data_IF_214830312556
#
_entry.id   IF_214830312556
#
_cell.length_a   1.000
_cell.length_b   1.000
_cell.length_c   1.000
_cell.angle_alpha   90.00
_cell.angle_beta   90.00
_cell.angle_gamma   90.00
#
_symmetry.space_group_name_H-M   'P 1'
#
loop_
_entity.id
_entity.type
_entity.pdbx_description
1 polymer ?
#
# COMPACT_ATOMS: atom_id res chain seq x y z
N UNK A 1 9.25 -4.20 -31.03
CA UNK A 1 10.58 -3.50 -30.75
C UNK A 1 12.02 -3.74 -30.28
N UNK A 2 12.10 -5.00 -30.09
CA UNK A 2 13.50 -5.88 -30.57
C UNK A 2 14.27 -5.42 -31.69
N UNK A 3 13.41 -5.96 -32.78
CA UNK A 3 14.03 -5.54 -33.98
C UNK A 3 13.99 -4.31 -34.36
N UNK A 4 13.26 -3.05 -33.74
CA UNK A 4 13.52 -1.49 -33.97
C UNK A 4 14.92 -1.12 -33.19
N UNK A 5 15.29 -1.64 -31.82
CA UNK A 5 16.23 -1.45 -31.07
C UNK A 5 17.42 -2.19 -32.06
N UNK A 6 17.40 -2.73 -32.22
CA UNK A 6 18.83 -4.20 -33.11
C UNK A 6 18.88 -3.27 -34.64
N UNK A 7 17.58 -2.53 -35.07
CA UNK A 7 18.19 -1.65 -36.69
C UNK A 7 18.70 -0.38 -36.25
N UNK A 8 18.46 0.06 -34.84
CA UNK A 8 18.53 1.47 -34.39
C UNK A 8 20.10 1.05 -34.32
N UNK A 9 20.57 0.17 -33.48
CA UNK A 9 21.50 0.24 -32.70
C UNK A 9 22.69 -0.13 -34.45
N UNK A 10 22.58 -0.97 -35.19
CA UNK A 10 23.37 -0.99 -36.56
C UNK A 10 23.46 -0.08 -37.94
N UNK A 11 22.53 0.94 -37.60
CA UNK A 11 22.64 2.09 -38.36
C UNK A 11 22.75 3.67 -37.18
N UNK A 12 23.41 3.49 -36.00
CA UNK A 12 23.64 4.29 -35.39
C UNK A 12 22.55 5.73 -35.12
N UNK A 13 21.49 4.99 -34.99
CA UNK A 13 20.17 5.90 -34.64
C UNK A 13 19.91 5.71 -33.11
N UNK A 14 20.06 6.92 -32.65
CA UNK A 14 19.75 7.43 -31.04
C UNK A 14 18.21 7.13 -31.06
N UNK A 15 17.38 6.61 -30.32
CA UNK A 15 16.12 6.56 -29.82
C UNK A 15 15.86 7.00 -28.23
N UNK A 16 14.78 8.19 -28.51
CA UNK A 16 14.56 8.62 -27.04
C UNK A 16 13.95 7.60 -26.08
N UNK A 17 13.92 7.11 -25.62
CA UNK A 17 13.65 5.57 -24.63
C UNK A 17 12.62 6.17 -23.56
N UNK A 18 12.83 7.44 -23.23
CA UNK A 18 12.02 8.62 -21.90
C UNK A 18 10.78 8.91 -22.53
N UNK A 19 10.81 9.51 -24.20
CA UNK A 19 10.02 10.02 -24.53
C UNK A 19 8.12 9.22 -24.41
N UNK A 20 7.88 10.03 -23.67
CA UNK A 20 5.71 9.52 -23.34
C UNK A 20 5.36 9.70 -24.19
N UNK A 21 3.97 9.37 -24.37
CA UNK A 21 2.94 9.40 -25.75
C UNK A 21 1.95 10.26 -24.42
N UNK A 22 0.94 10.96 -25.21
CA UNK A 22 -0.40 11.59 -24.54
C UNK A 22 -1.04 11.17 -23.32
N UNK A 23 -0.91 9.40 -23.11
CA UNK A 23 -1.58 9.23 -21.81
C UNK A 23 -0.06 8.84 -20.92
N UNK A 24 1.17 9.89 -20.81
CA UNK A 24 2.53 9.34 -20.01
C UNK A 24 2.74 8.10 -19.98
N UNK A 25 2.50 7.60 -21.34
CA UNK A 25 2.93 6.01 -21.69
C UNK A 25 4.76 5.88 -22.20
N UNK A 26 5.57 5.31 -21.83
CA UNK A 26 6.93 5.02 -22.13
C UNK A 26 7.13 3.83 -22.40
N UNK A 27 8.41 3.24 -23.66
CA UNK A 27 8.27 2.37 -23.47
C UNK A 27 9.27 1.14 -22.21
N UNK A 28 9.81 1.57 -21.67
CA UNK A 28 9.27 0.52 -20.07
C UNK A 28 8.54 0.85 -19.41
N UNK A 29 7.74 1.36 -18.98
CA UNK A 29 6.15 1.61 -18.41
C UNK A 29 5.47 0.49 -19.11
N UNK A 30 4.77 0.75 -20.29
CA UNK A 30 4.84 -0.47 -20.96
C UNK A 30 5.55 -2.14 -21.16
N UNK A 31 6.64 -2.36 -20.77
CA UNK A 31 7.35 -3.83 -20.23
C UNK A 31 6.97 -4.21 -18.92
N UNK A 32 6.82 -2.88 -18.04
CA UNK A 32 6.64 -2.85 -16.36
C UNK A 32 5.01 -3.50 -16.81
N UNK A 33 4.29 -2.99 -17.32
CA UNK A 33 3.14 -3.41 -17.43
C UNK A 33 2.52 -4.73 -17.72
N UNK A 34 3.47 -5.03 -18.94
CA UNK A 34 3.34 -6.27 -19.81
C UNK A 34 3.98 -7.68 -19.20
N UNK A 35 4.83 -6.81 -17.80
CA UNK A 35 5.50 -8.12 -17.36
C UNK A 35 6.70 -8.93 -18.16
N UNK A 36 7.23 -8.13 -19.18
CA UNK A 36 8.17 -8.56 -20.23
C UNK A 36 9.53 -8.57 -19.84
N UNK A 37 9.98 -9.56 -18.76
CA UNK A 37 11.40 -9.80 -18.55
C UNK A 37 12.42 -9.39 -19.55
N UNK A 38 12.29 -10.49 -20.24
CA UNK A 38 13.02 -10.17 -21.66
C UNK A 38 13.12 -9.20 -22.38
N UNK A 39 11.78 -8.21 -23.02
CA UNK A 39 12.04 -7.14 -23.37
C UNK A 39 12.95 -5.68 -22.23
N UNK A 40 12.56 -6.03 -21.13
CA UNK A 40 13.07 -5.36 -19.65
C UNK A 40 14.64 -5.47 -20.19
N UNK A 41 15.18 -6.67 -20.20
CA UNK A 41 16.51 -6.62 -20.47
C UNK A 41 17.48 -6.00 -22.28
N UNK A 42 16.49 -6.57 -22.63
CA UNK A 42 16.70 -5.94 -23.98
C UNK A 42 16.84 -4.45 -24.30
N UNK A 43 15.89 -3.30 -23.44
CA UNK A 43 15.84 -2.56 -23.60
C UNK A 43 16.89 -1.56 -22.44
N UNK A 44 17.26 -2.86 -21.98
CA UNK A 44 18.62 -2.16 -20.74
C UNK A 44 20.09 -2.19 -21.19
N UNK A 45 20.03 -3.26 -22.29
CA UNK A 45 21.00 -3.50 -23.14
C UNK A 45 21.10 -2.49 -24.21
N UNK A 46 20.18 -1.74 -24.57
CA UNK A 46 20.93 -1.00 -25.78
C UNK A 46 20.57 0.41 -24.95
N UNK A 47 19.97 0.78 -24.02
CA UNK A 47 20.48 2.05 -23.03
C UNK A 47 21.45 1.58 -22.55
N UNK A 48 22.36 0.87 -21.81
CA UNK A 48 23.76 0.80 -21.64
C UNK A 48 24.88 1.16 -23.04
N UNK A 49 24.39 0.73 -23.69
CA UNK A 49 25.24 0.84 -25.17
C UNK A 49 25.09 1.96 -25.41
N UNK A 50 24.33 2.75 -25.51
CA UNK A 50 24.29 4.07 -26.06
C UNK A 50 24.64 5.40 -25.40
N UNK A 51 24.41 4.70 -23.78
CA UNK A 51 24.96 5.53 -22.37
C UNK A 51 23.91 6.55 -22.43
N UNK A 52 22.36 5.91 -22.66
CA UNK A 52 20.94 6.42 -22.28
C UNK A 52 20.84 6.05 -20.88
N UNK A 53 20.20 7.38 -19.97
CA UNK A 53 19.54 7.12 -18.83
C UNK A 53 18.42 6.36 -19.02
N UNK A 54 18.04 5.36 -18.59
CA UNK A 54 16.33 5.09 -18.34
C UNK A 54 15.68 5.68 -17.23
N UNK A 55 14.91 6.32 -17.03
CA UNK A 55 13.74 7.47 -16.51
C UNK A 55 13.00 6.21 -15.68
N UNK A 56 12.89 5.67 -14.92
CA UNK A 56 12.64 4.82 -13.77
C UNK A 56 11.90 5.68 -13.32
N UNK A 57 10.41 5.24 -13.00
CA UNK A 57 9.31 5.59 -12.14
C UNK A 57 8.17 4.36 -11.89
N UNK A 58 8.66 4.10 -10.72
CA UNK A 58 7.55 2.57 -10.25
C UNK A 58 6.37 2.82 -10.13
N UNK A 59 5.82 2.66 -11.77
CA UNK A 59 4.59 3.03 -11.22
C UNK A 59 3.39 1.51 -11.49
N UNK A 60 4.18 0.37 -11.59
CA UNK A 60 3.59 -0.72 -12.26
C UNK A 60 5.13 -2.07 -11.37
N UNK A 61 4.54 -2.90 -10.15
CA UNK A 61 5.25 -3.02 -9.27
C UNK A 61 5.12 -4.47 -9.89
N UNK A 62 5.47 -5.01 -10.51
CA UNK A 62 6.33 -6.63 -10.57
C UNK A 62 7.26 -6.80 -9.81
N UNK A 63 7.88 -8.21 -8.79
CA UNK A 63 8.84 -8.14 -8.07
C UNK A 63 10.05 -8.56 -9.40
N UNK A 64 9.64 -8.94 -10.17
CA UNK A 64 10.51 -9.76 -11.09
C UNK A 64 11.42 -8.40 -11.73
N UNK A 65 10.48 -7.57 -12.13
CA UNK A 65 11.15 -6.51 -13.36
C UNK A 65 11.80 -5.51 -12.21
N UNK A 66 11.57 -5.37 -11.09
CA UNK A 66 11.51 -4.62 -9.74
C UNK A 66 13.25 -4.98 -9.74
N UNK A 67 13.48 -5.79 -9.64
CA UNK A 67 14.97 -6.43 -9.19
C UNK A 67 15.47 -6.47 -10.42
N UNK A 68 15.72 -6.47 -11.71
CA UNK A 68 15.89 -6.00 -12.87
C UNK A 68 16.42 -4.49 -13.00
N UNK A 69 15.30 -3.92 -12.89
CA UNK A 69 15.23 -2.20 -12.61
C UNK A 69 16.36 -1.43 -11.52
N UNK A 70 16.33 -1.85 -10.32
CA UNK A 70 17.23 -1.67 -9.07
C UNK A 70 18.64 -2.18 -9.17
N UNK A 71 19.30 -3.37 -10.24
CA UNK A 71 20.53 -3.57 -10.32
C UNK A 71 21.05 -2.70 -11.73
N UNK A 72 19.93 -2.29 -12.76
CA UNK A 72 20.14 -1.44 -13.71
C UNK A 72 20.47 0.25 -13.27
N UNK A 73 19.83 0.43 -12.38
CA UNK A 73 20.20 1.69 -11.34
C UNK A 73 21.22 1.96 -10.41
N UNK A 74 21.94 1.01 -9.67
CA UNK A 74 23.02 0.48 -9.31
C UNK A 74 24.11 0.90 -10.15
N UNK A 75 24.28 0.20 -10.67
CA UNK A 75 25.16 0.54 -12.50
C UNK A 75 25.36 1.60 -13.06
N UNK A 76 24.20 2.68 -12.69
CA UNK A 76 24.51 3.48 -13.39
C UNK A 76 24.22 4.72 -12.76
N UNK A 77 24.17 4.96 -11.46
CA UNK A 77 24.21 5.64 -10.39
C UNK A 77 23.13 6.38 -10.17
N UNK A 78 21.48 5.78 -10.79
CA UNK A 78 20.44 6.38 -10.73
C UNK A 78 19.45 6.16 -9.61
N UNK A 79 18.74 6.82 -9.02
CA UNK A 79 17.65 7.19 -7.93
C UNK A 79 16.20 6.80 -8.29
N UNK A 80 15.97 5.68 -7.71
CA UNK A 80 14.16 5.69 -8.23
C UNK A 80 13.11 6.26 -7.76
N UNK A 81 12.20 7.10 -7.94
CA UNK A 81 11.50 7.83 -7.61
C UNK A 81 10.64 7.00 -6.80
N UNK A 82 10.60 6.49 -5.90
CA UNK A 82 9.69 5.12 -5.77
C UNK A 82 8.18 5.80 -4.57
N UNK A 83 8.41 7.24 -4.14
CA UNK A 83 7.26 7.60 -3.91
C UNK A 83 6.05 8.32 -4.78
N UNK A 84 6.68 8.63 -5.67
CA UNK A 84 6.02 9.07 -6.88
C UNK A 84 4.60 8.47 -7.35
N UNK A 85 3.36 9.46 -7.41
CA UNK A 85 2.45 8.44 -7.59
C UNK A 85 2.10 8.55 -9.23
N UNK A 86 0.93 7.54 -9.62
CA UNK A 86 0.41 7.35 -10.37
C UNK A 86 -0.83 8.57 -10.76
N UNK A 87 -1.49 8.38 -11.96
CA UNK A 87 -2.45 9.35 -12.05
C UNK A 87 -3.47 8.74 -11.55
N UNK A 88 -3.85 7.83 -10.37
CA UNK A 88 -4.86 7.65 -9.36
C UNK A 88 -4.40 7.90 -8.13
N UNK A 89 -3.37 8.60 -7.96
CA UNK A 89 -2.69 8.47 -6.70
C UNK A 89 -2.51 7.32 -5.82
N UNK A 90 -1.61 6.53 -6.71
CA UNK A 90 -1.39 5.04 -6.44
C UNK A 90 0.27 5.19 -6.30
N UNK A 91 0.82 5.12 -5.18
CA UNK A 91 2.22 5.32 -5.09
C UNK A 91 2.76 4.13 -5.25
N UNK A 92 3.84 3.88 -5.29
CA UNK A 92 4.68 2.22 -5.39
C UNK A 92 4.72 1.07 -4.62
N UNK A 93 4.52 1.61 -3.36
CA UNK A 93 4.36 0.56 -2.27
C UNK A 93 2.33 0.13 -2.16
N UNK A 94 1.97 1.40 -2.13
CA UNK A 94 -0.03 0.80 -2.70
C UNK A 94 0.05 -0.26 -3.79
N UNK A 95 0.78 -0.21 -4.97
CA UNK A 95 0.61 -0.98 -6.04
C UNK A 95 1.32 -2.17 -5.38
N UNK A 96 2.14 -2.33 -4.86
CA UNK A 96 2.62 -3.68 -4.49
C UNK A 96 1.97 -4.61 -3.58
N UNK A 97 1.28 -3.56 -2.40
CA UNK A 97 0.42 -4.05 -1.83
C UNK A 97 -0.98 -4.51 -2.74
N UNK A 98 -1.69 -3.81 -3.13
CA UNK A 98 -2.22 -4.35 -4.59
C UNK A 98 -2.48 -5.75 -5.59
N UNK A 99 -1.44 -5.45 -6.13
CA UNK A 99 -1.01 -6.22 -6.61
C UNK A 99 -0.81 -8.03 -5.70
N UNK A 100 -0.70 -8.22 -4.60
CA UNK A 100 -0.27 -8.99 -3.70
C UNK A 100 0.91 -9.82 -3.58
N UNK A 101 1.66 -8.92 -4.10
CA UNK A 101 3.59 -9.14 -4.20
C UNK A 101 4.13 -9.15 -2.80
N UNK A 102 4.14 -10.06 -1.86
CA UNK A 102 4.85 -9.93 -0.80
C UNK A 102 6.70 -9.33 -1.04
N UNK A 103 6.90 -9.91 -2.36
CA UNK A 103 8.20 -10.06 -2.95
C UNK A 103 8.40 -8.22 -3.25
N UNK A 104 7.33 -7.68 -3.73
CA UNK A 104 7.27 -6.45 -4.41
C UNK A 104 7.52 -5.45 -3.13
N UNK A 105 7.02 -5.95 -2.09
CA UNK A 105 6.83 -5.18 -0.86
C UNK A 105 8.34 -5.07 -0.41
N UNK A 106 8.75 -6.58 -0.17
CA UNK A 106 10.43 -6.23 0.03
C UNK A 106 11.28 -5.90 -0.23
N UNK A 107 11.45 -5.97 -1.54
CA UNK A 107 12.45 -4.79 -2.27
C UNK A 107 12.30 -3.30 -2.42
N UNK A 108 10.94 -3.30 -2.19
CA UNK A 108 10.51 -1.53 -2.40
C UNK A 108 11.44 -0.94 -1.10
N UNK A 109 11.14 -1.78 0.05
CA UNK A 109 11.91 -1.75 2.04
C UNK A 109 13.14 -1.66 1.64
N UNK A 110 13.72 -2.91 1.26
CA UNK A 110 15.14 -2.78 0.56
C UNK A 110 15.74 -1.93 0.32
N UNK A 111 15.09 -1.37 -0.95
CA UNK A 111 15.52 -0.72 -1.91
C UNK A 111 15.23 0.84 -0.70
N UNK A 112 14.26 1.24 -0.49
CA UNK A 112 14.17 2.60 0.22
C UNK A 112 15.00 2.63 1.66
N UNK A 113 15.77 1.82 2.17
CA UNK A 113 16.58 1.58 3.39
C UNK A 113 17.87 1.98 3.22
N UNK A 114 18.87 1.24 1.69
CA UNK A 114 19.61 1.52 1.16
C UNK A 114 20.02 2.71 0.79
N UNK A 115 19.03 3.08 0.65
CA UNK A 115 18.94 5.19 -0.61
C UNK A 115 18.62 6.05 0.18
N UNK A 116 18.39 5.69 2.07
CA UNK A 116 18.17 6.62 2.75
C UNK A 116 17.02 7.20 2.27
N UNK A 117 15.75 6.70 1.71
CA UNK A 117 14.59 6.70 1.15
C UNK A 117 13.15 6.57 2.12
N UNK A 118 12.22 7.61 2.80
CA UNK A 118 11.07 7.02 3.82
C UNK A 118 9.76 6.91 2.47
N UNK A 119 9.84 5.85 2.23
CA UNK A 119 8.66 4.85 2.12
C UNK A 119 7.13 5.73 1.65
N UNK A 120 6.51 6.16 0.88
CA UNK A 120 5.45 6.89 1.25
C UNK A 120 4.47 5.66 1.52
N UNK A 121 3.22 5.89 2.65
CA UNK A 121 2.60 5.27 3.35
C UNK A 121 0.97 5.84 3.19
N UNK A 122 1.25 6.87 3.18
CA UNK A 122 -0.16 8.17 2.57
C UNK A 122 0.27 8.92 1.57
N UNK A 123 -0.81 9.36 0.62
CA UNK A 123 -0.47 10.77 -0.45
C UNK A 123 -0.18 11.95 -0.06
N UNK A 124 1.25 12.08 0.17
CA UNK A 124 2.09 13.41 0.20
C UNK A 124 1.42 14.52 -0.83
N UNK A 125 0.21 14.83 -1.10
CA UNK A 125 0.74 16.64 -1.73
C UNK A 125 0.31 17.58 -0.05
N UNK A 126 1.11 18.29 -0.63
CA UNK A 126 1.44 19.39 0.71
C UNK A 126 0.73 20.31 1.43
N UNK A 127 -0.37 20.22 1.18
CA UNK A 127 -1.35 20.80 2.04
C UNK A 127 -2.51 19.64 2.67
N UNK A 128 -2.60 18.62 2.37
CA UNK A 128 -3.88 17.68 2.89
C UNK A 128 -3.10 16.38 3.50
N UNK A 129 -3.26 16.29 5.43
CA UNK A 129 -2.50 15.57 6.12
C UNK A 129 -3.21 14.09 6.27
N UNK A 130 -4.46 13.54 5.31
CA UNK A 130 -5.01 12.69 5.20
C UNK A 130 -5.58 11.75 3.88
N UNK A 131 -4.41 12.19 2.61
CA UNK A 131 -5.06 11.91 1.82
C UNK A 131 -4.65 10.05 1.47
N UNK A 132 -5.46 9.29 0.66
CA UNK A 132 -5.63 8.18 0.20
C UNK A 132 -5.54 8.24 -1.24
N UNK A 133 -5.89 7.16 -2.22
CA UNK A 133 -5.85 7.38 -3.40
C UNK A 133 -7.21 7.18 -4.00
N UNK A 134 -7.38 7.66 -5.43
CA UNK A 134 -8.98 8.20 -5.99
C UNK A 134 -9.67 7.04 -5.14
N UNK A 135 -9.49 5.92 -5.17
CA UNK A 135 -10.31 5.08 -4.20
C UNK A 135 -10.80 5.21 -3.01
N UNK A 136 -9.81 5.77 -2.18
CA UNK A 136 -9.98 5.85 -0.95
C UNK A 136 -8.95 4.75 -0.17
N UNK A 137 -8.07 4.28 -0.78
CA UNK A 137 -6.77 3.32 0.04
C UNK A 137 -5.75 4.47 0.06
N UNK A 138 -5.21 3.62 1.42
CA UNK A 138 -3.58 3.31 1.39
C UNK A 138 -3.24 2.09 1.94
N UNK A 139 -2.29 1.62 2.17
CA UNK A 139 -1.22 0.56 2.75
C UNK A 139 -2.15 -0.19 3.38
N UNK A 140 -2.10 0.09 4.92
CA UNK A 140 -2.82 -0.55 6.36
C UNK A 140 -4.20 -0.82 6.00
N UNK A 141 -5.12 0.39 5.51
CA UNK A 141 -6.59 -0.09 5.29
C UNK A 141 -7.16 -1.08 4.01
N UNK A 142 -5.72 -0.78 2.91
CA UNK A 142 -6.30 -1.76 2.03
C UNK A 142 -5.86 -3.53 2.55
N UNK A 143 -4.58 -3.40 3.28
CA UNK A 143 -4.17 -4.70 4.03
C UNK A 143 -5.32 -5.13 4.77
N UNK A 144 -6.09 -4.37 5.74
CA UNK A 144 -7.09 -4.57 6.45
C UNK A 144 -7.99 -5.42 5.93
N UNK A 145 -8.94 -4.76 4.73
CA UNK A 145 -9.82 -4.78 3.86
C UNK A 145 -9.51 -6.49 3.34
N UNK A 146 -8.38 -7.17 2.98
CA UNK A 146 -7.81 -7.67 2.03
C UNK A 146 -7.48 -9.05 3.29
N UNK A 147 -7.44 -8.72 4.48
CA UNK A 147 -7.22 -9.89 5.58
C UNK A 147 -6.20 -9.78 5.55
N UNK A 148 -4.67 -9.43 4.79
CA UNK A 148 -3.60 -9.86 4.78
C UNK A 148 -2.38 -9.43 5.71
N UNK A 149 -2.65 -10.33 6.77
CA UNK A 149 -1.82 -10.24 8.40
C UNK A 149 -0.12 -10.41 7.90
N UNK A 150 -0.30 -11.12 6.99
CA UNK A 150 1.22 -11.15 6.29
C UNK A 150 1.79 -9.85 6.07
N UNK A 151 1.29 -8.83 5.50
CA UNK A 151 1.90 -7.72 4.41
C UNK A 151 1.70 -6.59 6.24
N UNK A 152 0.64 -7.11 6.35
CA UNK A 152 1.07 -5.56 8.18
C UNK A 152 1.93 -5.92 8.66
N UNK A 153 2.08 -7.27 9.18
CA UNK A 153 3.44 -7.06 10.09
C UNK A 153 4.57 -7.08 9.00
N UNK A 154 5.07 -6.99 7.90
CA UNK A 154 6.09 -6.55 6.65
C UNK A 154 5.91 -4.54 6.97
N UNK A 155 4.35 -4.40 7.01
CA UNK A 155 4.10 -2.78 7.06
C UNK A 155 4.98 -2.49 8.28
N UNK A 156 4.35 -2.66 9.64
CA UNK A 156 4.94 -2.39 10.76
C UNK A 156 6.34 -2.69 11.58
N UNK A 157 6.97 -4.30 10.93
CA UNK A 157 8.17 -3.80 10.98
C UNK A 157 9.18 -2.71 10.19
N UNK A 158 8.78 -2.63 8.96
CA UNK A 158 9.60 -1.07 7.99
C UNK A 158 8.86 0.38 9.52
N UNK A 159 7.41 1.03 9.56
CA UNK A 159 6.95 2.07 10.29
C UNK A 159 8.11 2.03 11.60
N UNK A 160 8.32 0.78 12.26
CA UNK A 160 8.96 1.03 13.76
C UNK A 160 9.99 1.64 13.75
N UNK A 161 10.88 1.77 12.45
CA UNK A 161 12.01 2.43 12.00
C UNK A 161 11.57 3.83 11.52
N UNK A 162 10.76 4.08 11.45
CA UNK A 162 9.89 5.47 10.87
C UNK A 162 9.56 6.55 11.89
N UNK A 163 9.14 7.60 11.49
CA UNK A 163 8.66 8.65 11.88
C UNK A 163 7.12 8.53 11.96
N UNK A 164 6.45 7.63 11.00
CA UNK A 164 4.99 7.44 10.77
C UNK A 164 4.19 6.80 11.84
N UNK A 165 3.18 7.07 12.16
CA UNK A 165 1.94 5.98 12.58
C UNK A 165 0.85 5.96 11.76
N UNK A 166 0.22 4.75 12.18
CA UNK A 166 -0.97 4.04 11.63
C UNK A 166 -2.48 5.07 11.37
N UNK A 167 -2.71 5.46 10.90
CA UNK A 167 -3.82 6.30 10.71
C UNK A 167 -5.43 5.20 10.55
N UNK A 168 -6.31 6.35 11.21
CA UNK A 168 -7.37 5.70 11.17
C UNK A 168 -8.54 5.90 10.10
N UNK A 169 -7.86 6.58 9.22
CA UNK A 169 -9.07 7.21 8.31
C UNK A 169 -10.12 6.29 7.49
N UNK A 170 -11.07 7.13 7.38
CA UNK A 170 -12.21 6.05 6.62
C UNK A 170 -12.15 6.06 5.40
N UNK A 171 -12.03 4.81 4.62
CA UNK A 171 -12.69 4.57 3.06
C UNK A 171 -13.52 5.06 2.71
N UNK A 172 -13.80 5.38 1.26
CA UNK A 172 -15.41 5.02 0.27
C UNK A 172 -16.65 4.98 1.42
N UNK A 173 -16.26 3.27 1.91
CA UNK A 173 -17.39 2.68 2.77
C UNK A 173 -17.74 3.21 4.37
N UNK A 174 -16.93 4.02 4.58
CA UNK A 174 -16.74 5.16 6.03
C UNK A 174 -15.88 4.07 6.99
N UNK A 175 -15.50 2.91 6.16
CA UNK A 175 -14.66 1.83 6.86
C UNK A 175 -13.15 2.32 7.17
N UNK A 176 -12.93 2.42 8.34
CA UNK A 176 -11.39 2.35 9.08
C UNK A 176 -10.69 1.27 9.49
N UNK A 177 -9.68 0.74 9.29
CA UNK A 177 -8.15 -0.24 9.29
C UNK A 177 -9.03 -1.11 10.56
N UNK A 178 -9.50 -0.84 11.50
CA UNK A 178 -9.86 -1.42 12.91
C UNK A 178 -11.31 -1.84 12.33
N UNK A 179 -12.09 -1.13 11.79
CA UNK A 179 -13.45 -1.48 11.32
C UNK A 179 -13.63 -2.80 10.21
N UNK A 180 -12.34 -3.12 9.49
CA UNK A 180 -12.35 -3.59 8.55
C UNK A 180 -11.96 -4.89 9.09
N UNK A 181 -11.66 -4.83 10.25
CA UNK A 181 -10.97 -6.41 10.78
C UNK A 181 -11.69 -6.75 11.37
N UNK A 182 -12.97 -5.74 12.07
CA UNK A 182 -13.94 -6.14 13.21
C UNK A 182 -15.29 -7.05 12.37
N UNK A 183 -15.23 -6.01 10.78
CA UNK A 183 -15.94 -6.72 9.94
C UNK A 183 -15.91 -7.89 9.65
N UNK A 184 -15.22 -8.29 9.18
CA UNK A 184 -14.13 -9.58 8.36
C UNK A 184 -14.26 -10.54 9.52
N UNK A 185 -14.37 -10.53 10.85
CA UNK A 185 -14.10 -10.96 11.99
C UNK A 185 -12.62 -11.54 11.87
N UNK A 186 -11.41 -11.32 11.50
CA UNK A 186 -9.98 -10.58 11.66
C UNK A 186 -9.50 -10.97 13.25
N UNK A 187 -9.85 -11.49 14.05
CA UNK A 187 -9.27 -11.45 15.62
C UNK A 187 -7.15 -11.71 15.34
N UNK A 188 -6.90 -12.23 14.78
CA UNK A 188 -5.30 -11.65 14.48
C UNK A 188 -4.91 -10.78 14.26
N UNK A 189 -5.69 -10.18 13.24
CA UNK A 189 -5.09 -9.02 12.80
C UNK A 189 -5.91 -7.74 13.81
N UNK A 190 -6.94 -7.69 14.30
CA UNK A 190 -7.43 -6.79 15.42
C UNK A 190 -6.49 -7.05 16.18
N UNK A 191 -5.28 -8.34 17.02
CA UNK A 191 -5.01 -7.98 18.11
C UNK A 191 -3.60 -7.29 17.96
N UNK A 192 -3.23 -7.84 16.21
CA UNK A 192 -2.21 -7.57 15.87
C UNK A 192 -2.20 -5.42 15.78
N UNK A 193 -3.41 -4.74 15.51
CA UNK A 193 -3.52 -3.29 15.28
C UNK A 193 -3.76 -2.78 16.97
N UNK A 194 -4.52 -3.39 17.87
CA UNK A 194 -4.23 -2.80 18.80
C UNK A 194 -3.31 -3.06 19.86
N UNK A 195 -1.84 -4.11 19.50
CA UNK A 195 -1.00 -4.57 20.21
C UNK A 195 -0.14 -3.41 19.35
N UNK A 196 0.12 -2.75 18.27
CA UNK A 196 0.67 -1.58 17.80
C UNK A 196 0.01 -0.52 18.02
N UNK A 197 -1.13 -0.29 18.25
CA UNK A 197 -1.56 0.89 18.55
C UNK A 197 -1.59 1.60 19.90
N UNK A 198 -1.00 0.21 21.14
CA UNK A 198 -0.91 0.38 22.56
C UNK A 198 0.48 0.47 22.70
N UNK A 199 1.42 -0.34 21.75
CA UNK A 199 3.28 0.04 21.60
C UNK A 199 3.31 1.52 21.38
N UNK A 200 3.11 1.90 20.40
CA UNK A 200 2.58 3.43 19.75
C UNK A 200 2.30 4.48 20.63
N UNK A 201 1.28 4.34 21.44
CA UNK A 201 0.31 5.08 21.90
C UNK A 201 -0.41 5.98 20.74
N UNK A 202 -0.89 5.26 19.91
CA UNK A 202 -1.86 5.60 18.49
C UNK A 202 -3.18 5.48 19.39
N UNK A 203 -4.17 6.44 19.19
CA UNK A 203 -5.49 5.89 19.78
C UNK A 203 -6.02 5.10 18.27
N UNK A 204 -6.89 4.32 18.57
CA UNK A 204 -7.72 3.55 17.53
C UNK A 204 -9.54 4.24 17.77
N UNK A 205 -9.75 4.44 16.86
CA UNK A 205 -11.27 5.13 16.37
C UNK A 205 -12.39 3.63 17.06
N UNK A 206 -12.99 3.49 17.91
CA UNK A 206 -14.19 2.55 18.57
C UNK A 206 -15.16 3.19 17.90
N UNK A 207 -15.43 4.70 18.17
CA UNK A 207 -17.25 5.15 18.16
C UNK A 207 -17.25 5.68 16.76
N UNK A 208 -16.66 5.54 15.56
CA UNK A 208 -16.50 6.21 14.66
C UNK A 208 -17.78 5.31 13.93
N UNK A 209 -18.99 6.08 12.92
CA UNK A 209 -20.41 5.32 12.29
C UNK A 209 -19.70 5.19 10.84
N UNK A 210 -19.53 3.91 10.01
CA UNK A 210 -19.58 3.75 8.82
C UNK A 210 -20.38 4.22 8.09
N UNK A 211 -20.82 4.71 6.83
CA UNK A 211 -21.76 5.36 6.02
C UNK A 211 -22.98 4.40 6.20
N UNK A 212 -23.06 3.57 6.79
CA UNK A 212 -24.36 3.23 6.91
C UNK A 212 -25.19 3.17 8.11
N UNK A 213 -24.29 3.61 8.99
CA UNK A 213 -24.47 4.23 10.39
C UNK A 213 -23.86 3.30 11.26
N UNK A 214 -23.49 1.94 11.72
CA UNK A 214 -23.36 0.55 12.11
C UNK A 214 -21.86 1.59 13.06
N UNK A 215 -21.73 1.14 14.34
CA UNK A 215 -20.72 1.07 14.93
C UNK A 215 -20.01 -0.18 15.00
N UNK A 216 -18.86 -0.13 15.21
CA UNK A 216 -17.85 -1.32 15.13
C UNK A 216 -17.77 -2.40 16.10
N UNK A 217 -18.79 -1.96 17.50
CA UNK A 217 -19.32 -3.11 18.40
C UNK A 217 -20.68 -3.96 17.98
N UNK A 218 -21.03 -3.40 16.65
CA UNK A 218 -22.44 -4.14 16.07
C UNK A 218 -21.78 -5.14 14.97
N UNK A 219 -20.57 -5.00 14.56
CA UNK A 219 -19.87 -6.05 13.91
C UNK A 219 -19.14 -7.24 14.84
N UNK A 220 -18.78 -7.00 15.90
CA UNK A 220 -18.05 -7.27 17.08
C UNK A 220 -19.52 -9.03 17.68
N UNK A 221 -20.26 -7.94 18.04
CA UNK A 221 -21.94 -8.78 18.38
C UNK A 221 -22.48 -9.65 17.76
N UNK A 222 -22.78 -9.43 15.76
CA UNK A 222 -23.18 -10.05 15.32
C UNK A 222 -22.64 -10.99 14.76
N UNK A 223 -21.20 -10.91 14.72
CA UNK A 223 -20.39 -12.57 14.68
C UNK A 223 -20.59 -13.44 15.99
N UNK A 224 -21.81 -13.21 16.52
CA UNK A 224 -21.84 -14.22 18.21
C UNK A 224 -21.37 -15.11 18.26
N UNK A 225 -20.89 -15.40 17.32
CA UNK A 225 -20.28 -17.30 17.65
C UNK A 225 -18.75 -16.83 18.30
N UNK A 226 -18.00 -15.87 17.69
CA UNK A 226 -16.76 -15.53 18.47
C UNK A 226 -16.56 -14.07 19.36
N UNK A 227 -16.56 -14.96 20.91
CA UNK A 227 -16.71 -13.56 21.99
C UNK A 227 -15.83 -13.12 21.75
N UNK A 228 -14.58 -13.17 21.56
CA UNK A 228 -13.16 -12.87 21.68
C UNK A 228 -12.71 -11.59 20.70
N UNK A 229 -13.87 -11.11 19.54
CA UNK A 229 -13.27 -10.09 19.17
C UNK A 229 -14.58 -8.65 20.23
N UNK A 230 -15.15 -9.22 20.68
CA UNK A 230 -15.99 -8.36 21.69
C UNK A 230 -15.00 -8.02 22.60
N UNK A 231 -14.73 -9.25 23.57
CA UNK A 231 -13.78 -8.97 24.52
C UNK A 231 -12.42 -8.26 23.94
N UNK A 232 -11.64 -8.43 23.11
CA UNK A 232 -10.80 -7.77 22.74
C UNK A 232 -10.65 -6.32 22.54
N UNK A 233 -11.77 -5.66 21.80
CA UNK A 233 -12.32 -4.74 22.04
C UNK A 233 -12.99 -3.55 23.53
N UNK A 234 -12.72 -5.02 24.47
CA UNK A 234 -13.58 -4.23 25.59
C UNK A 234 -12.62 -4.19 26.79
N UNK A 235 -11.67 -4.80 26.44
CA UNK A 235 -9.89 -4.71 26.83
C UNK A 235 -9.43 -3.63 26.83
N UNK A 236 -9.12 -3.21 25.53
CA UNK A 236 -8.68 -2.03 24.83
C UNK A 236 -9.36 -0.93 24.99
N UNK A 237 -10.83 -0.68 25.67
CA UNK A 237 -11.56 0.51 25.49
C UNK A 237 -11.09 0.76 26.89
N UNK A 238 -11.34 -0.41 27.54
CA UNK A 238 -11.11 -0.30 29.21
C UNK A 238 -9.63 -0.14 29.80
N UNK A 239 -8.50 -0.23 29.13
CA UNK A 239 -7.38 -0.10 28.86
C UNK A 239 -7.10 0.96 29.72
N UNK A 240 -6.07 1.29 30.19
CA UNK A 240 -5.73 2.56 31.00
C UNK A 240 -4.93 3.87 30.09
N UNK A 241 -5.87 4.84 30.12
CA UNK A 241 -5.29 5.39 28.88
C UNK A 241 -6.36 6.01 27.61
N UNK A 242 -7.23 4.51 27.68
CA UNK A 242 -8.45 4.38 26.32
C UNK A 242 -9.60 4.69 27.32
N UNK A 243 -9.57 4.74 28.20
CA UNK A 243 -11.48 5.13 28.67
C UNK A 243 -12.66 5.43 28.08
N UNK A 244 -13.23 4.51 27.02
CA UNK A 244 -14.09 5.10 26.16
C UNK A 244 -15.22 3.92 26.28
N UNK A 245 -16.24 4.82 26.21
CA UNK A 245 -17.89 4.41 26.06
C UNK A 245 -17.98 3.69 24.54
N UNK A 246 -17.82 2.49 24.90
CA UNK A 246 -18.58 1.84 23.66
C UNK A 246 -19.70 1.88 22.84
N UNK A 247 -19.91 2.76 22.02
CA UNK A 247 -21.78 2.78 21.61
C UNK A 247 -21.93 1.96 20.61
N UNK A 248 -23.14 1.99 20.79
CA UNK A 248 -24.38 1.07 20.02
C UNK A 248 -25.61 1.85 20.15
N UNK A 249 -26.62 2.09 18.78
CA UNK A 249 -27.81 2.26 18.77
C UNK A 249 -28.55 1.62 18.13
N UNK A 250 -29.95 2.18 18.21
CA UNK A 250 -31.10 1.04 18.56
C UNK A 250 -31.32 0.64 16.66
N UNK A 251 -31.03 1.40 15.61
CA UNK A 251 -30.61 0.22 14.00
C UNK A 251 -29.33 -0.68 14.45
N UNK A 252 -28.61 -0.82 15.19
CA UNK A 252 -27.70 -1.54 15.50
C UNK A 252 -28.56 -3.30 16.10
N UNK A 253 -28.92 -1.99 17.08
CA UNK A 253 -30.29 -3.61 17.52
C UNK A 253 -30.59 -4.32 16.79
N UNK A 254 -31.30 -3.83 15.75
CA UNK A 254 -32.58 -3.95 14.99
C UNK A 254 -31.82 -5.20 14.08
N UNK A 255 -30.70 -5.21 14.03
CA UNK A 255 -30.07 -5.87 12.43
C UNK A 255 -29.77 -7.36 13.15
N UNK A 256 -29.71 -7.08 14.58
CA UNK A 256 -28.71 -8.67 15.38
C UNK A 256 -30.23 -9.30 15.54
N UNK A 257 -31.63 -9.19 15.68
CA UNK A 257 -32.76 -10.16 15.64
C UNK A 257 -33.26 -9.93 14.87
N UNK A 258 -32.76 -9.77 13.49
CA UNK A 258 -33.91 -10.58 12.14
C UNK A 258 -33.02 -11.71 11.82
N UNK A 259 -32.38 -12.34 12.19
CA UNK A 259 -31.81 -14.25 11.86
C UNK A 259 -33.15 -14.94 12.65
#
# INVERSE_FOLDING_TARGET
MKLILEYANKNHILINLNETNDSRSYPLLRICYDNNIDMAKVLIKYANKNNNILELNQKENNGKIMKILINYENKNNIVLRINETDIFSNYPMLVAIMNNSIESVRLLIEYANNHYITLQLNSMNKNEINQKNYYGDYPLLYLCKINDSTKVNLLFEYVNHTQYCINNYRDKDGKFPLLWTTYNNNIDMTQLLIKYSTEKNVELNLNEKDNIGNYLLLYAIDHSINLSMTQMLFEYASASGHNVILNLNGEDIKNIYNI
#
